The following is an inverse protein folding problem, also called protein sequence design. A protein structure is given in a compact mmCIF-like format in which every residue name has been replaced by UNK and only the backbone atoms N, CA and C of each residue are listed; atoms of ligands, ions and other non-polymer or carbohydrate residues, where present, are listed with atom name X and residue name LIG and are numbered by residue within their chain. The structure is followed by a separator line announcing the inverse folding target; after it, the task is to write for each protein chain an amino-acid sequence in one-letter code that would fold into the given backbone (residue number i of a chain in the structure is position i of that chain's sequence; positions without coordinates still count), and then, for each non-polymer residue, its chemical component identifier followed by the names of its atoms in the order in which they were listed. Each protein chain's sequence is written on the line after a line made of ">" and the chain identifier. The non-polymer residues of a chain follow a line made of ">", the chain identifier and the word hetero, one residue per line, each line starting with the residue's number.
data_IF_348187734127
#
_entry.id   IF_348187734127
#
_cell.length_a   1.000
_cell.length_b   1.000
_cell.length_c   1.000
_cell.angle_alpha   90.00
_cell.angle_beta   90.00
_cell.angle_gamma   90.00
#
_symmetry.space_group_name_H-M   'P 1'
#
loop_
_entity.id
_entity.type
_entity.pdbx_description
1 polymer ?
#
# COMPACT_ATOMS: atom_id res chain seq x y z
N UNK A 1 4.29 -35.57 45.67
CA UNK A 1 4.18 -37.40 46.01
C UNK A 1 3.47 -37.32 47.39
N UNK A 2 3.19 -38.34 48.16
CA UNK A 2 2.77 -38.55 49.48
C UNK A 2 3.11 -40.31 49.69
N UNK A 3 4.05 -40.78 50.85
CA UNK A 3 3.97 -42.04 51.10
C UNK A 3 2.92 -42.43 52.00
N UNK A 4 1.66 -43.39 51.85
CA UNK A 4 0.60 -43.84 52.55
C UNK A 4 0.82 -44.73 53.07
N UNK A 5 1.85 -45.41 52.87
CA UNK A 5 2.68 -47.00 53.90
C UNK A 5 3.20 -46.30 55.51
N UNK A 6 3.13 -47.40 55.82
CA UNK A 6 3.63 -48.11 57.60
C UNK A 6 5.20 -47.62 57.55
N UNK A 7 5.36 -47.89 56.93
CA UNK A 7 7.14 -47.87 56.42
C UNK A 7 8.17 -46.57 55.43
N UNK A 8 9.19 -46.55 55.75
CA UNK A 8 9.30 -45.63 54.70
C UNK A 8 10.03 -46.37 53.21
N UNK A 9 10.10 -45.62 52.49
CA UNK A 9 10.04 -46.09 50.97
C UNK A 9 10.81 -45.35 50.09
N UNK A 10 11.80 -46.00 48.93
CA UNK A 10 12.39 -45.07 47.78
C UNK A 10 11.66 -45.13 46.64
N UNK A 11 11.45 -44.84 46.06
CA UNK A 11 11.04 -44.79 44.09
C UNK A 11 11.07 -43.92 43.59
N UNK A 12 11.08 -44.44 42.19
CA UNK A 12 11.53 -42.96 41.04
C UNK A 12 10.46 -42.73 41.18
N UNK A 13 10.33 -41.39 40.43
CA UNK A 13 9.00 -40.92 40.47
C UNK A 13 9.25 -39.84 38.54
N UNK A 14 8.55 -40.81 37.85
CA UNK A 14 8.63 -40.58 36.03
C UNK A 14 7.51 -39.18 35.63
N UNK A 15 8.16 -38.48 34.71
CA UNK A 15 6.74 -37.75 33.90
C UNK A 15 7.17 -38.39 32.74
N UNK A 16 6.09 -38.86 32.17
CA UNK A 16 5.92 -39.43 30.89
C UNK A 16 4.63 -38.76 29.66
N UNK A 17 5.08 -38.27 28.50
CA UNK A 17 4.17 -37.72 27.62
C UNK A 17 4.39 -38.80 26.61
N UNK A 18 2.95 -38.89 26.22
CA UNK A 18 3.36 -39.67 24.62
C UNK A 18 3.12 -41.47 24.68
N UNK A 19 3.74 -41.87 26.41
CA UNK A 19 4.28 -43.03 26.49
C UNK A 19 5.89 -42.80 26.47
N UNK A 20 6.35 -41.78 26.30
CA UNK A 20 8.53 -41.65 26.32
C UNK A 20 8.37 -41.21 27.71
N UNK A 21 9.36 -41.91 28.72
CA UNK A 21 9.80 -41.20 29.87
C UNK A 21 10.41 -40.04 29.28
N UNK A 22 10.02 -38.74 29.97
CA UNK A 22 10.57 -37.69 29.75
C UNK A 22 11.55 -36.85 30.97
N UNK A 23 10.84 -37.34 31.91
CA UNK A 23 11.85 -36.92 33.14
C UNK A 23 11.85 -38.12 34.15
N UNK A 24 13.21 -37.89 34.79
CA UNK A 24 12.88 -38.67 36.14
C UNK A 24 13.52 -38.68 37.45
N UNK A 25 12.91 -38.01 38.37
CA UNK A 25 13.20 -38.29 39.79
C UNK A 25 13.85 -39.26 40.12
N UNK A 26 15.47 -39.78 40.82
CA UNK A 26 15.27 -40.35 40.78
C UNK A 26 15.74 -40.85 42.54
N UNK A 27 14.90 -41.85 42.92
CA UNK A 27 15.95 -42.30 44.52
C UNK A 27 15.38 -41.61 45.45
N UNK A 28 13.65 -40.53 45.14
CA UNK A 28 13.17 -40.23 46.14
C UNK A 28 12.38 -41.17 47.55
N UNK A 29 13.09 -40.89 48.37
CA UNK A 29 13.13 -41.46 49.76
C UNK A 29 11.97 -40.56 50.63
N UNK A 30 10.98 -41.42 51.14
CA UNK A 30 9.78 -41.00 52.35
C UNK A 30 9.47 -41.60 52.95
N UNK A 31 9.26 -41.04 54.65
CA UNK A 31 9.53 -41.66 55.83
C UNK A 31 7.78 -42.09 55.43
N UNK A 32 7.06 -42.73 56.46
CA UNK A 32 5.70 -43.34 56.68
C UNK A 32 4.62 -41.95 56.32
N UNK A 33 3.66 -41.62 56.14
CA UNK A 33 2.87 -40.70 55.75
C UNK A 33 3.49 -39.70 55.50
N UNK A 34 5.14 -39.26 55.05
CA UNK A 34 5.61 -38.12 54.48
C UNK A 34 5.32 -37.69 53.01
N UNK A 35 5.40 -36.45 52.72
CA UNK A 35 4.62 -35.78 51.31
C UNK A 35 5.97 -34.61 51.43
N UNK A 36 6.66 -34.78 49.51
CA UNK A 36 7.40 -34.06 49.00
C UNK A 36 6.49 -33.48 47.94
N UNK A 37 6.70 -32.09 47.34
CA UNK A 37 6.70 -31.71 46.00
C UNK A 37 8.03 -32.01 45.45
N UNK A 38 7.43 -32.39 44.27
CA UNK A 38 8.17 -32.82 42.91
C UNK A 38 8.22 -31.87 41.67
N UNK A 39 9.08 -31.44 41.02
CA UNK A 39 8.77 -30.35 39.82
C UNK A 39 9.74 -31.20 38.82
N UNK A 40 8.98 -30.93 37.72
CA UNK A 40 9.72 -31.74 36.52
C UNK A 40 9.55 -30.35 35.47
N UNK A 41 10.17 -30.79 34.56
CA UNK A 41 11.08 -29.43 33.24
C UNK A 41 11.07 -29.95 32.17
N UNK A 42 10.15 -30.33 31.25
CA UNK A 42 10.35 -30.94 30.18
C UNK A 42 10.49 -30.04 28.97
N UNK A 43 11.48 -30.07 27.93
CA UNK A 43 11.10 -28.42 26.54
C UNK A 43 9.98 -29.34 25.59
N UNK A 44 9.24 -28.09 25.25
CA UNK A 44 8.01 -28.30 24.98
C UNK A 44 8.27 -28.88 23.55
N UNK A 45 9.65 -28.74 22.78
CA UNK A 45 10.34 -29.37 21.62
C UNK A 45 10.32 -30.88 21.80
N UNK A 46 10.28 -31.58 23.29
CA UNK A 46 10.57 -32.95 23.18
C UNK A 46 9.15 -33.39 23.19
N UNK A 47 7.86 -32.85 22.79
CA UNK A 47 6.52 -32.98 22.96
C UNK A 47 5.95 -33.63 21.45
N UNK A 48 5.41 -34.37 21.56
CA UNK A 48 4.55 -34.85 20.07
C UNK A 48 3.56 -33.40 20.35
N UNK A 49 3.15 -32.94 18.54
CA UNK A 49 2.17 -32.42 18.61
C UNK A 49 0.83 -33.00 18.43
N UNK A 50 -0.32 -32.52 18.69
CA UNK A 50 -1.83 -32.63 18.97
C UNK A 50 -2.17 -32.88 20.37
N UNK A 51 -3.03 -33.77 20.43
CA UNK A 51 -3.53 -34.29 21.95
C UNK A 51 -2.35 -35.54 22.24
N UNK A 52 -2.00 -35.29 23.81
CA UNK A 52 -1.80 -36.52 24.28
C UNK A 52 -1.63 -36.86 25.72
N UNK A 53 -1.09 -37.78 26.13
CA UNK A 53 -1.44 -38.06 27.49
C UNK A 53 -0.15 -38.05 28.59
N UNK A 54 -0.33 -36.97 29.03
CA UNK A 54 1.15 -36.72 29.96
C UNK A 54 0.48 -37.74 31.41
N UNK A 55 1.69 -37.99 32.21
CA UNK A 55 1.53 -37.86 33.89
C UNK A 55 2.42 -38.29 34.61
N UNK A 56 2.29 -38.19 36.12
CA UNK A 56 3.23 -39.00 37.14
C UNK A 56 3.00 -40.62 37.24
N UNK A 57 4.03 -40.90 37.09
CA UNK A 57 4.44 -42.69 37.58
C UNK A 57 5.57 -42.83 38.65
N UNK A 58 4.97 -43.50 39.71
CA UNK A 58 5.43 -44.15 40.37
C UNK A 58 5.45 -45.56 40.51
N UNK A 59 6.42 -46.18 40.90
CA UNK A 59 5.91 -47.97 40.73
C UNK A 59 4.78 -48.55 41.18
N UNK A 60 3.74 -47.40 42.10
CA UNK A 60 3.16 -47.98 42.87
C UNK A 60 1.64 -47.78 41.95
N UNK A 61 1.47 -46.61 41.54
CA UNK A 61 0.49 -45.30 40.75
C UNK A 61 0.92 -44.84 40.15
N UNK A 62 -0.01 -43.94 39.11
CA UNK A 62 -0.07 -43.06 38.41
C UNK A 62 -1.46 -42.10 38.01
N UNK A 63 -0.51 -40.95 37.84
CA UNK A 63 -1.88 -39.61 37.82
C UNK A 63 -1.68 -39.01 36.52
N UNK A 64 -2.33 -39.10 35.32
CA UNK A 64 -2.24 -38.64 34.02
C UNK A 64 -3.36 -37.71 33.72
N UNK A 65 -3.12 -37.16 32.51
CA UNK A 65 -4.10 -35.88 32.47
C UNK A 65 -4.08 -35.98 30.83
N UNK A 66 -4.47 -34.96 30.02
CA UNK A 66 -4.28 -34.46 29.05
C UNK A 66 -3.56 -33.24 28.47
N UNK A 67 -2.39 -33.43 27.35
CA UNK A 67 -1.97 -31.86 27.04
C UNK A 67 -2.37 -32.24 25.61
N UNK A 68 -2.24 -30.33 24.87
CA UNK A 68 -2.57 -30.44 23.60
C UNK A 68 -1.26 -29.93 23.32
N UNK A 69 -0.25 -29.99 22.43
CA UNK A 69 0.88 -29.00 22.03
C UNK A 69 0.58 -28.84 20.76
N UNK A 70 0.57 -27.33 20.06
CA UNK A 70 -0.26 -27.23 18.51
C UNK A 70 1.35 -27.03 17.81
N UNK A 71 1.56 -27.40 16.37
CA UNK A 71 2.67 -26.60 15.96
C UNK A 71 2.70 -24.86 15.91
N UNK A 72 3.51 -23.78 15.60
CA UNK A 72 3.41 -22.53 15.61
C UNK A 72 2.95 -22.43 14.42
N UNK A 73 2.17 -21.54 13.89
CA UNK A 73 1.58 -20.96 12.29
C UNK A 73 2.98 -20.03 11.84
N UNK A 74 2.95 -20.50 10.97
CA UNK A 74 3.75 -19.60 10.24
C UNK A 74 3.74 -18.42 9.91
N UNK A 75 5.08 -17.38 9.57
CA UNK A 75 4.77 -16.14 9.57
C UNK A 75 3.49 -15.51 8.38
N UNK A 76 2.49 -15.17 8.83
CA UNK A 76 2.05 -14.43 8.07
C UNK A 76 1.60 -12.98 8.02
N UNK A 77 1.87 -12.43 6.88
CA UNK A 77 1.87 -10.90 7.28
C UNK A 77 1.04 -10.06 6.56
N UNK A 78 -0.05 -9.30 7.28
CA UNK A 78 -1.04 -8.35 6.98
C UNK A 78 -0.59 -6.84 6.60
N UNK A 79 -1.21 -6.40 5.87
CA UNK A 79 -0.55 -4.34 5.68
C UNK A 79 -2.22 -3.85 5.09
N UNK A 80 -2.48 -2.68 6.51
CA UNK A 80 -3.02 -1.79 6.50
C UNK A 80 -2.69 -0.51 5.94
N UNK A 81 -3.29 0.16 5.35
CA UNK A 81 -3.49 1.30 4.69
C UNK A 81 -3.76 2.27 5.70
N UNK A 82 -3.22 3.04 7.06
CA UNK A 82 -3.79 4.00 7.22
C UNK A 82 -4.21 5.34 7.14
N UNK A 83 -3.23 5.83 6.10
CA UNK A 83 -3.30 7.22 5.35
C UNK A 83 -2.51 7.38 4.28
N UNK A 84 -3.33 8.02 3.19
CA UNK A 84 -2.52 9.04 1.96
C UNK A 84 -2.61 10.03 2.13
N UNK A 85 -1.40 10.86 2.62
CA UNK A 85 -1.48 12.24 3.09
C UNK A 85 -1.59 13.01 2.11
N UNK A 86 -2.31 14.01 2.45
CA UNK A 86 -2.77 15.18 1.53
C UNK A 86 -3.41 15.20 0.03
N UNK A 87 -3.13 16.48 -0.45
CA UNK A 87 -3.62 16.88 -1.81
C UNK A 87 -1.93 15.86 -2.22
N UNK A 88 -2.17 14.98 -3.02
CA UNK A 88 -1.33 14.14 -4.01
C UNK A 88 -1.08 15.49 -5.18
N UNK A 89 -0.09 15.28 -5.46
CA UNK A 89 0.23 16.34 -6.70
C UNK A 89 1.15 15.70 -7.29
N UNK A 90 1.24 15.63 -8.62
CA UNK A 90 2.96 15.82 -9.66
C UNK A 90 4.04 16.42 -9.38
N UNK A 91 4.77 15.65 -9.54
CA UNK A 91 6.78 16.55 -8.68
C UNK A 91 6.38 16.36 -7.50
N UNK A 92 5.33 16.29 -6.96
CA UNK A 92 5.56 16.46 -5.01
C UNK A 92 5.66 15.06 -4.39
N UNK A 93 6.26 14.74 -3.39
CA UNK A 93 6.04 13.71 -2.13
C UNK A 93 4.55 13.13 -2.02
N UNK A 94 4.40 12.13 -2.04
CA UNK A 94 3.18 11.07 -1.76
C UNK A 94 3.69 10.50 -0.56
N UNK A 95 2.68 10.83 0.72
CA UNK A 95 3.19 10.17 1.51
C UNK A 95 2.17 8.72 2.29
N UNK A 96 2.23 7.72 2.12
CA UNK A 96 1.17 6.81 2.86
C UNK A 96 2.05 6.22 4.09
N UNK A 97 1.37 6.05 4.89
CA UNK A 97 1.44 5.93 6.30
C UNK A 97 0.63 3.90 6.01
N UNK A 98 1.43 2.91 6.36
CA UNK A 98 0.94 1.62 6.72
C UNK A 98 1.06 1.24 7.79
N UNK A 99 0.38 0.33 8.44
CA UNK A 99 0.46 -0.47 9.48
C UNK A 99 0.56 -1.62 9.31
N UNK A 100 1.59 -2.68 9.46
CA UNK A 100 1.98 -4.13 9.15
C UNK A 100 2.23 -5.06 10.07
N UNK A 101 1.36 -6.23 10.16
CA UNK A 101 1.05 -6.96 11.52
C UNK A 101 1.48 -8.57 10.99
N UNK A 102 2.06 -8.75 11.76
CA UNK A 102 2.51 -10.77 11.63
C UNK A 102 1.84 -11.55 12.30
N UNK A 103 0.39 -12.20 11.87
CA UNK A 103 -0.62 -12.33 12.51
C UNK A 103 -0.27 -14.18 13.02
N UNK A 104 0.85 -14.65 12.37
CA UNK A 104 1.85 -16.13 12.40
C UNK A 104 2.50 -15.92 13.82
N UNK A 105 2.86 -16.83 14.23
CA UNK A 105 3.81 -17.15 15.33
C UNK A 105 5.14 -17.08 14.88
N UNK A 106 5.50 -17.54 13.96
CA UNK A 106 6.66 -17.41 13.73
C UNK A 106 7.51 -16.17 12.93
N UNK A 107 8.47 -15.43 13.58
CA UNK A 107 9.43 -14.21 12.71
C UNK A 107 9.06 -14.11 11.50
N UNK A 108 8.85 -13.45 10.37
CA UNK A 108 9.10 -12.73 9.23
C UNK A 108 10.27 -11.66 9.19
N UNK A 109 11.26 -12.68 7.83
CA UNK A 109 12.76 -12.27 7.97
C UNK A 109 12.86 -11.61 6.71
N UNK A 110 12.97 -9.85 6.72
CA UNK A 110 13.27 -9.22 5.65
C UNK A 110 11.84 -9.20 4.18
N UNK A 111 10.79 -9.06 4.80
CA UNK A 111 9.30 -9.52 4.16
C UNK A 111 9.40 -7.81 3.47
N UNK A 112 9.44 -7.94 1.86
CA UNK A 112 8.78 -6.65 1.37
C UNK A 112 7.95 -5.75 1.27
N UNK A 113 7.22 -4.92 1.61
CA UNK A 113 6.17 -4.21 1.37
C UNK A 113 6.52 -2.99 0.88
N UNK A 114 5.27 -2.86 -0.63
CA UNK A 114 5.96 -2.07 -1.58
C UNK A 114 4.59 -1.29 -1.76
N UNK A 115 5.23 0.08 -2.14
CA UNK A 115 3.94 0.51 -2.39
C UNK A 115 4.15 0.99 -4.43
N UNK A 116 2.66 0.74 -4.72
CA UNK A 116 2.47 1.46 -6.10
C UNK A 116 1.06 2.53 -5.87
N UNK A 117 0.98 3.58 -6.30
CA UNK A 117 0.52 4.52 -6.85
C UNK A 117 0.47 4.39 -8.82
N UNK A 118 -1.34 4.13 -8.54
CA UNK A 118 -1.43 4.08 -10.49
C UNK A 118 -2.46 5.41 -10.71
N UNK A 119 -2.42 5.88 -11.82
CA UNK A 119 -3.61 7.10 -11.69
C UNK A 119 -4.05 6.52 -13.32
N UNK A 120 -5.69 6.24 -13.64
CA UNK A 120 -6.19 5.89 -14.75
C UNK A 120 -5.15 4.56 -15.75
N UNK A 121 -4.68 3.86 -14.48
CA UNK A 121 -4.29 2.42 -14.44
C UNK A 121 -2.13 2.16 -14.92
N UNK A 122 -1.83 3.83 -15.06
CA UNK A 122 -0.55 4.30 -15.30
C UNK A 122 0.01 4.08 -13.56
N UNK A 123 1.32 3.60 -13.75
CA UNK A 123 2.28 3.86 -12.49
C UNK A 123 2.73 4.91 -12.77
N UNK A 124 2.84 6.14 -11.62
CA UNK A 124 3.16 6.81 -11.51
C UNK A 124 3.95 7.48 -9.84
N UNK A 125 4.22 6.63 -8.82
CA UNK A 125 4.79 6.42 -7.81
C UNK A 125 5.18 5.23 -7.21
N UNK A 126 6.46 4.51 -6.38
CA UNK A 126 6.70 3.32 -6.14
C UNK A 126 7.57 3.54 -4.96
N UNK A 127 7.67 2.74 -4.07
CA UNK A 127 8.39 2.97 -2.73
C UNK A 127 8.09 1.26 -2.09
N UNK A 128 9.11 0.71 -1.71
CA UNK A 128 9.28 0.06 -0.64
C UNK A 128 9.97 -0.24 0.69
N UNK A 129 10.27 -0.66 1.39
CA UNK A 129 11.19 -0.85 2.49
C UNK A 129 10.64 -2.26 3.50
N UNK A 130 11.82 -3.39 3.53
CA UNK A 130 11.64 -4.35 4.09
C UNK A 130 11.22 -4.38 5.82
N UNK A 131 10.62 -4.98 6.11
CA UNK A 131 10.65 -5.08 7.92
C UNK A 131 10.86 -6.75 7.94
N UNK A 132 11.52 -6.58 9.59
CA UNK A 132 11.45 -8.03 10.42
C UNK A 132 10.43 -8.12 11.30
N UNK A 133 9.68 -9.35 11.49
CA UNK A 133 8.46 -8.94 12.76
C UNK A 133 8.59 -9.82 13.29
N UNK A 134 8.71 -10.23 15.03
CA UNK A 134 8.36 -11.21 15.15
C UNK A 134 6.82 -11.93 15.20
N UNK A 135 6.25 -12.95 15.37
CA UNK A 135 5.03 -13.10 15.49
C UNK A 135 4.32 -12.48 16.51
N UNK A 136 2.74 -11.96 16.09
CA UNK A 136 2.18 -11.34 17.16
C UNK A 136 2.45 -9.86 16.65
N UNK A 137 3.34 -9.55 16.40
CA UNK A 137 4.12 -8.25 16.85
C UNK A 137 3.89 -6.85 14.98
N UNK A 138 3.19 -6.11 15.99
CA UNK A 138 2.86 -5.01 14.67
C UNK A 138 3.87 -3.76 14.27
N UNK A 139 4.12 -3.36 13.08
CA UNK A 139 4.50 -1.88 13.15
C UNK A 139 3.96 -1.22 12.05
N UNK A 140 4.64 0.25 12.49
CA UNK A 140 3.75 1.26 11.78
C UNK A 140 5.27 1.98 10.77
N UNK A 141 4.91 2.18 9.14
CA UNK A 141 5.99 2.92 8.32
C UNK A 141 5.31 3.64 7.15
N UNK A 142 6.61 4.39 6.76
CA UNK A 142 5.77 5.81 5.80
C UNK A 142 6.46 5.25 4.89
N UNK A 143 5.96 4.72 3.48
CA UNK A 143 6.36 4.52 2.19
C UNK A 143 5.93 5.98 1.29
N UNK A 144 7.37 6.55 0.74
CA UNK A 144 7.28 7.80 0.22
C UNK A 144 8.10 8.03 -1.29
N UNK A 145 7.35 8.41 -2.18
CA UNK A 145 7.94 8.59 -3.28
C UNK A 145 7.58 9.73 -3.91
N UNK A 146 8.18 10.62 -4.68
CA UNK A 146 7.85 11.89 -6.05
C UNK A 146 7.10 11.28 -6.95
N UNK A 147 5.86 11.75 -7.30
CA UNK A 147 4.72 11.49 -8.10
C UNK A 147 5.06 12.12 -9.61
N UNK A 148 5.39 10.95 -10.26
CA UNK A 148 5.73 11.49 -11.95
C UNK A 148 5.35 12.19 -12.54
N UNK A 149 5.90 13.07 -13.29
CA UNK A 149 5.38 14.02 -14.36
C UNK A 149 4.86 13.54 -15.77
N UNK A 150 3.73 13.48 -15.57
CA UNK A 150 2.74 12.73 -17.06
C UNK A 150 2.32 13.82 -17.93
N UNK A 151 1.68 13.87 -18.44
CA UNK A 151 1.04 14.31 -19.90
C UNK A 151 0.00 14.40 -19.51
N UNK A 152 -0.33 15.48 -18.35
CA UNK A 152 -1.87 15.37 -17.86
C UNK A 152 -2.17 16.28 -16.93
N UNK A 153 -2.96 16.86 -17.48
CA UNK A 153 -3.86 18.41 -16.70
C UNK A 153 -5.32 18.61 -15.82
N UNK A 154 -5.09 19.08 -14.50
CA UNK A 154 -5.74 18.92 -13.26
C UNK A 154 -5.80 17.64 -12.69
N UNK A 155 -7.14 17.56 -11.97
CA UNK A 155 -7.79 16.40 -11.20
C UNK A 155 -7.55 15.23 -11.32
N UNK A 156 -7.07 13.91 -11.50
CA UNK A 156 -7.41 12.59 -11.57
C UNK A 156 -7.28 11.27 -10.70
N UNK A 157 -8.36 10.64 -10.75
CA UNK A 157 -8.75 9.44 -9.77
C UNK A 157 -7.40 8.40 -10.19
N UNK A 158 -6.82 8.76 -8.59
CA UNK A 158 -5.45 7.85 -8.49
C UNK A 158 -5.94 6.03 -7.61
N UNK A 159 -5.47 5.16 -7.58
CA UNK A 159 -5.00 4.30 -6.44
C UNK A 159 -3.76 4.06 -6.15
N UNK A 160 -3.73 3.50 -4.75
CA UNK A 160 -2.74 3.36 -3.46
C UNK A 160 -2.84 2.27 -3.73
N UNK A 161 -2.11 1.08 -4.14
CA UNK A 161 -2.13 -0.09 -3.66
C UNK A 161 -0.32 -0.47 -2.79
N UNK A 162 -1.01 -0.93 -1.39
CA UNK A 162 0.78 -1.61 -1.11
C UNK A 162 0.02 -3.00 -0.61
N UNK A 163 1.55 -3.76 -1.24
CA UNK A 163 1.44 -5.17 -0.93
C UNK A 163 2.67 -5.62 -0.03
N UNK A 164 2.29 -6.87 0.86
CA UNK A 164 3.43 -7.43 1.44
C UNK A 164 3.33 -9.25 0.84
N UNK A 165 3.79 -9.73 0.59
CA UNK A 165 3.66 -11.69 -0.15
C UNK A 165 2.30 -11.62 -0.78
N UNK A 166 1.45 -11.98 -0.38
CA UNK A 166 0.14 -12.23 -0.83
C UNK A 166 -1.00 -11.19 -0.65
N UNK A 167 -0.56 -10.59 0.63
CA UNK A 167 -1.22 -9.53 1.08
C UNK A 167 -1.60 -8.37 0.23
N UNK A 168 -2.77 -7.71 0.51
CA UNK A 168 -3.40 -6.27 -0.32
C UNK A 168 -3.97 -5.58 0.42
N UNK A 169 -3.67 -4.21 0.69
CA UNK A 169 -4.49 -3.13 0.59
C UNK A 169 -4.54 -2.11 -0.27
N UNK A 170 -5.99 -1.58 -0.89
CA UNK A 170 -6.22 -0.41 -1.01
C UNK A 170 -6.74 0.66 -1.07
N UNK A 171 -5.75 1.61 -1.48
CA UNK A 171 -6.91 3.15 -1.09
C UNK A 171 -7.11 4.00 -2.26
N UNK A 172 -8.28 4.59 -2.38
CA UNK A 172 -8.16 5.83 -3.38
C UNK A 172 -7.86 6.95 -2.83
N UNK A 173 -7.40 7.86 -3.82
CA UNK A 173 -6.64 8.85 -3.93
C UNK A 173 -7.07 9.69 -5.06
N UNK A 174 -6.48 11.16 -4.77
CA UNK A 174 -6.99 11.89 -6.17
C UNK A 174 -5.37 12.47 -6.67
N UNK A 175 -4.78 12.76 -7.58
CA UNK A 175 -3.77 13.24 -8.12
C UNK A 175 -4.05 14.55 -8.90
N UNK A 176 -3.59 15.61 -8.51
CA UNK A 176 -3.69 16.97 -9.05
C UNK A 176 -2.23 16.90 -10.01
N UNK A 177 -2.66 17.27 -11.41
CA UNK A 177 -1.60 17.26 -12.59
C UNK A 177 -1.21 18.87 -12.71
N UNK A 178 -1.97 19.25 -12.44
CA UNK A 178 -2.29 21.02 -11.82
C UNK A 178 -2.69 21.55 -13.74
N UNK A 179 -1.90 22.64 -14.09
CA UNK A 179 -2.64 23.60 -15.23
C UNK A 179 -1.84 22.80 -16.26
N UNK A 180 -3.33 23.30 -17.54
CA UNK A 180 -2.79 22.38 -19.13
C UNK A 180 -1.51 22.66 -18.99
N UNK A 181 -0.59 23.99 -19.56
CA UNK A 181 0.93 23.99 -19.68
C UNK A 181 1.69 22.85 -19.02
N UNK A 182 1.71 22.74 -16.97
CA UNK A 182 2.48 21.52 -17.33
C UNK A 182 2.32 20.42 -17.74
N UNK A 183 0.91 19.82 -18.08
CA UNK A 183 1.03 18.68 -18.95
C UNK A 183 1.42 18.82 -19.81
N UNK A 184 1.46 19.53 -20.91
CA UNK A 184 1.92 20.16 -22.08
C UNK A 184 3.93 19.93 -21.86
N UNK A 185 4.08 20.72 -21.17
CA UNK A 185 5.78 20.70 -20.46
C UNK A 185 6.33 19.26 -20.28
N UNK A 186 5.21 18.25 -20.09
CA UNK A 186 5.74 17.14 -19.92
C UNK A 186 5.66 16.21 -20.97
N UNK A 187 5.16 16.47 -21.83
CA UNK A 187 4.71 16.02 -23.02
C UNK A 187 5.81 15.85 -23.88
N UNK A 188 6.21 14.91 -24.88
CA UNK A 188 7.28 14.48 -25.57
C UNK A 188 6.33 14.74 -27.18
N UNK A 189 6.97 14.43 -28.49
CA UNK A 189 6.33 14.22 -29.56
C UNK A 189 5.51 13.07 -29.88
N UNK A 190 4.28 13.53 -30.12
CA UNK A 190 3.48 11.67 -30.07
C UNK A 190 2.53 11.94 -29.23
N UNK A 191 2.82 12.42 -28.25
CA UNK A 191 2.16 12.99 -26.67
C UNK A 191 0.80 12.91 -27.02
N UNK A 192 -0.40 12.27 -25.90
CA UNK A 192 -1.62 12.79 -25.93
C UNK A 192 -1.59 13.56 -24.37
N UNK A 193 -2.03 14.85 -24.48
CA UNK A 193 -1.80 15.34 -23.09
C UNK A 193 -3.62 15.60 -22.90
N UNK A 194 -3.26 14.43 -21.78
CA UNK A 194 -5.43 14.60 -20.90
C UNK A 194 -5.79 15.09 -20.17
N UNK A 195 -6.53 16.36 -20.36
CA UNK A 195 -6.76 17.18 -19.58
C UNK A 195 -8.39 17.21 -18.94
N UNK A 196 -8.08 16.79 -17.17
CA UNK A 196 -9.25 16.96 -17.01
C UNK A 196 -10.32 18.21 -16.78
N UNK A 197 -11.63 17.34 -16.88
CA UNK A 197 -12.83 18.65 -16.60
C UNK A 197 -11.99 19.94 -15.57
N UNK A 198 -12.41 21.33 -15.60
CA UNK A 198 -11.77 22.18 -14.74
C UNK A 198 -12.44 23.66 -15.63
N UNK A 199 -11.82 24.49 -14.81
CA UNK A 199 -11.55 25.81 -15.08
C UNK A 199 -10.32 26.50 -14.95
N UNK A 200 -9.55 26.06 -16.31
CA UNK A 200 -8.28 26.70 -16.67
C UNK A 200 -7.77 27.93 -17.18
N UNK A 201 -7.42 28.80 -16.08
CA UNK A 201 -7.15 30.83 -16.14
C UNK A 201 -5.63 30.95 -16.66
N UNK A 202 -5.65 29.83 -17.72
CA UNK A 202 -4.67 29.87 -18.12
C UNK A 202 -4.09 30.49 -19.95
N UNK A 203 -3.21 30.33 -20.32
CA UNK A 203 -2.84 30.50 -21.48
C UNK A 203 -2.34 29.59 -21.45
N UNK A 204 -2.38 28.46 -22.78
CA UNK A 204 -1.66 27.57 -23.14
C UNK A 204 -0.59 27.31 -24.57
N UNK A 205 0.47 26.91 -24.46
CA UNK A 205 1.66 27.39 -25.58
C UNK A 205 2.21 25.67 -26.10
N UNK A 206 1.76 25.39 -27.64
CA UNK A 206 2.30 24.25 -27.56
C UNK A 206 3.28 24.35 -28.39
N UNK A 207 4.72 24.20 -28.17
CA UNK A 207 5.41 24.48 -29.29
C UNK A 207 6.16 22.76 -29.95
N UNK A 208 5.93 21.58 -29.19
CA UNK A 208 5.88 20.17 -29.46
C UNK A 208 5.06 19.74 -30.46
N UNK A 209 6.53 19.60 -31.61
CA UNK A 209 5.37 18.81 -32.97
C UNK A 209 4.76 17.91 -32.36
N UNK A 210 3.70 17.04 -33.00
CA UNK A 210 2.51 15.76 -33.38
C UNK A 210 1.85 15.65 -31.60
N UNK A 211 1.63 16.44 -30.63
CA UNK A 211 1.05 16.50 -29.68
C UNK A 211 -0.47 16.71 -29.47
N UNK A 212 -0.93 16.07 -29.01
CA UNK A 212 -2.54 15.80 -29.00
C UNK A 212 -3.42 16.20 -27.55
N UNK A 213 -3.34 17.55 -27.47
CA UNK A 213 -4.42 18.00 -26.61
C UNK A 213 -5.80 17.43 -26.24
N UNK A 214 -5.83 16.87 -25.53
CA UNK A 214 -7.32 16.16 -25.27
C UNK A 214 -8.53 16.94 -24.08
N UNK A 215 -9.18 17.03 -24.03
CA UNK A 215 -10.02 16.98 -22.94
C UNK A 215 -10.80 15.85 -22.68
N UNK A 216 -11.27 15.79 -21.32
CA UNK A 216 -11.88 14.31 -21.05
C UNK A 216 -13.01 14.39 -20.66
N UNK A 217 -13.10 15.85 -20.19
CA UNK A 217 -14.88 16.35 -19.67
C UNK A 217 -14.54 17.60 -20.01
N UNK A 218 -15.19 18.02 -21.21
CA UNK A 218 -14.50 19.39 -21.54
C UNK A 218 -14.59 20.69 -21.30
N UNK A 219 -13.10 20.47 -20.72
CA UNK A 219 -11.99 22.14 -20.23
C UNK A 219 -12.55 23.27 -20.70
N UNK A 220 -12.13 24.32 -20.00
CA UNK A 220 -12.69 25.67 -20.19
C UNK A 220 -11.59 26.15 -19.85
N UNK A 221 -10.99 26.71 -21.21
CA UNK A 221 -9.42 27.45 -21.00
C UNK A 221 -10.28 29.05 -21.09
N UNK A 222 -9.47 29.76 -19.86
CA UNK A 222 -9.89 31.22 -19.56
C UNK A 222 -9.02 32.16 -19.76
N UNK A 223 -8.23 32.49 -20.51
CA UNK A 223 -7.06 33.15 -20.25
C UNK A 223 -7.38 34.66 -20.07
N UNK A 224 -6.29 35.51 -19.61
CA UNK A 224 -6.71 36.81 -19.43
C UNK A 224 -7.08 37.73 -20.39
N UNK A 225 -7.20 39.11 -20.40
CA UNK A 225 -8.49 39.77 -21.30
C UNK A 225 -6.69 40.55 -22.19
N UNK A 226 -7.11 39.65 -23.82
CA UNK A 226 -6.23 40.26 -24.73
C UNK A 226 -5.59 39.19 -24.80
N UNK A 227 -4.71 37.48 -24.47
CA UNK A 227 -4.32 37.10 -24.35
C UNK A 227 -4.70 35.91 -25.37
N UNK A 228 -4.04 34.95 -26.15
CA UNK A 228 -4.53 34.05 -26.94
C UNK A 228 -5.00 32.63 -26.00
N UNK A 229 -6.11 32.04 -26.29
CA UNK A 229 -6.00 30.99 -25.18
C UNK A 229 -5.78 29.66 -25.52
N UNK A 230 -5.37 29.50 -26.56
CA UNK A 230 -3.99 28.37 -26.54
C UNK A 230 -3.51 28.79 -28.45
N UNK A 231 -2.06 28.51 -28.15
CA UNK A 231 -1.09 28.99 -29.20
C UNK A 231 -0.17 27.69 -29.91
N UNK A 232 -0.55 27.32 -30.81
CA UNK A 232 -0.40 26.10 -31.34
C UNK A 232 1.21 26.44 -32.62
N UNK A 233 2.12 26.29 -32.08
CA UNK A 233 3.59 26.51 -32.64
C UNK A 233 4.03 25.18 -33.18
N UNK A 234 4.08 23.93 -32.74
CA UNK A 234 4.30 23.08 -33.17
C UNK A 234 3.82 22.27 -34.57
N UNK A 235 4.05 21.24 -35.36
CA UNK A 235 3.55 20.97 -36.28
C UNK A 235 2.72 19.51 -35.89
N UNK A 236 1.61 19.32 -36.41
CA UNK A 236 0.67 18.34 -36.58
C UNK A 236 0.15 18.16 -35.82
N UNK A 237 0.50 19.17 -34.22
CA UNK A 237 -0.59 19.32 -33.50
C UNK A 237 -1.95 19.26 -33.34
N UNK A 238 -2.98 18.22 -32.11
CA UNK A 238 -4.17 18.27 -32.22
C UNK A 238 -4.90 18.79 -31.24
N UNK A 239 -5.92 19.38 -31.00
CA UNK A 239 -6.82 20.59 -29.98
C UNK A 239 -8.19 19.74 -30.24
N UNK A 240 -8.81 18.75 -29.11
CA UNK A 240 -10.02 18.37 -29.24
C UNK A 240 -10.97 18.58 -27.54
N UNK A 241 -12.39 19.10 -27.63
CA UNK A 241 -13.02 18.54 -27.14
C UNK A 241 -13.32 19.86 -25.81
N UNK A 242 -12.72 20.96 -26.37
CA UNK A 242 -12.40 22.20 -25.18
C UNK A 242 -13.63 23.25 -25.33
N UNK A 243 -13.79 23.72 -24.51
CA UNK A 243 -14.53 25.66 -24.64
C UNK A 243 -13.69 26.83 -23.83
N UNK A 244 -13.58 27.29 -24.67
CA UNK A 244 -13.31 28.49 -24.79
C UNK A 244 -14.04 29.77 -24.94
N UNK A 245 -14.57 30.13 -23.87
CA UNK A 245 -15.07 31.62 -23.95
C UNK A 245 -13.85 32.84 -23.61
N UNK A 246 -14.04 33.88 -24.07
CA UNK A 246 -13.86 35.24 -23.91
C UNK A 246 -14.71 36.12 -22.62
N UNK A 247 -14.39 36.69 -22.01
CA UNK A 247 -14.64 38.05 -21.78
C UNK A 247 -15.52 38.65 -22.64
N UNK A 248 -17.12 39.04 -22.54
CA UNK A 248 -17.80 40.14 -22.80
C UNK A 248 -17.80 41.01 -23.00
N UNK A 249 -16.52 41.57 -23.15
CA UNK A 249 -16.35 42.93 -23.39
C UNK A 249 -15.92 43.22 -24.65
N UNK A 250 -16.20 44.70 -25.21
CA UNK A 250 -15.87 45.03 -26.43
C UNK A 250 -15.10 44.77 -27.19
N UNK A 251 -14.91 44.72 -28.34
CA UNK A 251 -13.98 44.58 -29.32
C UNK A 251 -12.24 43.88 -29.37
N UNK A 252 -11.51 44.10 -28.36
CA UNK A 252 -10.55 43.30 -27.74
C UNK A 252 -10.13 41.92 -27.40
N UNK A 253 -11.20 41.13 -27.62
CA UNK A 253 -10.94 39.91 -26.62
C UNK A 253 -9.82 39.07 -27.24
N UNK A 254 -9.39 39.31 -28.27
CA UNK A 254 -8.39 38.37 -28.59
C UNK A 254 -8.52 37.14 -29.38
N UNK A 255 -7.84 36.53 -29.93
CA UNK A 255 -7.51 35.26 -30.74
C UNK A 255 -7.65 34.03 -30.13
N UNK A 256 -9.03 32.71 -29.93
CA UNK A 256 -8.71 32.17 -29.34
C UNK A 256 -7.73 30.90 -29.52
N UNK A 257 -7.65 30.58 -30.65
CA UNK A 257 -6.72 29.55 -30.98
C UNK A 257 -5.95 30.08 -32.11
N UNK A 258 -4.58 30.65 -31.74
CA UNK A 258 -3.73 30.67 -32.68
C UNK A 258 -2.85 29.73 -33.21
N UNK A 259 -2.98 29.27 -34.73
CA UNK A 259 -2.19 28.34 -35.13
C UNK A 259 -0.67 28.91 -36.50
N UNK A 260 0.07 28.61 -35.68
CA UNK A 260 1.75 29.01 -36.94
C UNK A 260 2.90 27.80 -37.17
N UNK A 261 2.57 26.46 -36.39
CA UNK A 261 2.51 25.28 -36.97
C UNK A 261 1.62 24.96 -38.41
N UNK A 262 2.42 23.57 -38.80
CA UNK A 262 1.63 23.25 -39.74
C UNK A 262 0.65 22.26 -39.80
N UNK A 263 -0.01 21.65 -40.54
CA UNK A 263 -1.06 20.44 -40.22
C UNK A 263 -2.00 20.76 -38.76
N UNK A 264 -1.83 21.95 -38.51
CA UNK A 264 -2.63 21.15 -37.08
C UNK A 264 -4.49 21.33 -37.08
N UNK A 265 -4.55 20.14 -36.35
CA UNK A 265 -6.41 19.69 -36.28
C UNK A 265 -7.02 19.98 -35.47
N UNK A 266 -8.02 20.94 -35.29
CA UNK A 266 -8.76 21.27 -34.41
C UNK A 266 -10.27 20.89 -34.26
N UNK A 267 -10.45 19.96 -33.41
CA UNK A 267 -12.11 19.14 -33.41
C UNK A 267 -13.01 19.13 -32.38
N UNK A 268 -14.12 19.73 -32.51
CA UNK A 268 -15.12 19.76 -30.94
C UNK A 268 -14.54 21.08 -30.02
N UNK A 269 -13.90 22.00 -30.33
CA UNK A 269 -13.62 23.36 -29.59
C UNK A 269 -15.20 23.91 -29.67
N UNK A 270 -15.67 24.49 -28.57
CA UNK A 270 -16.56 25.43 -28.71
C UNK A 270 -15.95 26.92 -27.90
N UNK A 271 -16.10 27.69 -29.14
CA UNK A 271 -15.78 29.23 -29.02
C UNK A 271 -16.66 30.09 -28.86
N UNK A 272 -16.27 31.05 -28.01
CA UNK A 272 -17.62 31.60 -27.25
C UNK A 272 -16.91 33.51 -27.11
N UNK A 273 -17.60 34.45 -28.28
CA UNK A 273 -17.46 35.81 -27.66
C UNK A 273 -15.40 36.17 -27.48
N UNK A 274 -15.03 35.69 -28.68
CA UNK A 274 -13.59 35.86 -28.92
C UNK A 274 -13.75 36.82 -30.01
N UNK A 275 -12.67 38.00 -30.80
CA UNK A 275 -12.42 39.02 -31.72
C UNK A 275 -12.11 37.81 -32.98
N UNK A 276 -10.77 36.88 -32.91
CA UNK A 276 -10.67 36.01 -33.74
C UNK A 276 -10.57 34.93 -32.86
N UNK A 277 -11.64 33.70 -33.55
CA UNK A 277 -11.73 32.26 -33.19
C UNK A 277 -10.74 31.60 -33.62
N UNK A 278 -9.81 31.07 -34.94
CA UNK A 278 -8.68 30.58 -35.11
C UNK A 278 -7.62 31.79 -36.00
#
# INVERSE_FOLDING_TARGET
>A
VRNDGELSGTQDIRFEAGGDVLATNESVQLDAGESIEQNFTVNASELDTGSQQIGIFTENTSRTTTLTVSEPEPADIQVDIDEVSGDVQQGAPVDVNVTVENVGDLEAENESIALDLSVEGEQVALDSADVTLAGGESTSLTLSDTVDPLPRAGTFDGTVEVTAGDATDTAATRVDFGSIQSGVDAASEGDTVLVAGGVYAERVVVDTDDVALQSVRRAVVFPRVGDEAIAIRGDGVTVSGFSLPAAPTGSDSGTAIRVTGDDATIRGVQITNWGTGV
#
